data_IF_545940280529
#
_entry.id   IF_545940280529
#
_cell.length_a   1.000
_cell.length_b   1.000
_cell.length_c   1.000
_cell.angle_alpha   90.00
_cell.angle_beta   90.00
_cell.angle_gamma   90.00
#
_symmetry.space_group_name_H-M   'P 1'
#
loop_
_entity.id
_entity.type
_entity.pdbx_description
1 polymer ?
#
# COMPACT_ATOMS: atom_id res chain seq x y z
N UNK A 1 -13.31 -12.38 31.01
CA UNK A 1 -14.09 -12.58 29.35
C UNK A 1 -12.91 -13.29 29.01
N UNK A 2 -13.59 -14.43 27.74
CA UNK A 2 -11.94 -15.26 27.08
C UNK A 2 -10.79 -14.32 26.50
N UNK A 3 -9.76 -14.87 26.29
CA UNK A 3 -8.99 -13.66 25.42
C UNK A 3 -9.25 -14.19 23.91
N UNK A 4 -9.26 -13.45 23.68
CA UNK A 4 -9.08 -13.76 21.56
C UNK A 4 -7.86 -14.45 22.05
N UNK A 5 -8.19 -15.80 20.97
CA UNK A 5 -6.93 -16.94 20.47
C UNK A 5 -6.88 -16.78 19.08
N UNK A 6 -7.99 -16.56 18.01
CA UNK A 6 -7.98 -16.98 16.21
C UNK A 6 -8.54 -15.74 15.80
N UNK A 7 -7.87 -15.42 14.63
CA UNK A 7 -8.28 -14.19 13.98
C UNK A 7 -8.03 -14.41 12.71
N UNK A 8 -9.27 -13.71 11.75
CA UNK A 8 -9.56 -14.37 10.20
C UNK A 8 -9.01 -12.76 9.90
N UNK A 9 -7.97 -13.08 8.92
CA UNK A 9 -7.57 -11.63 7.91
C UNK A 9 -8.22 -11.92 6.86
N UNK A 10 -8.86 -10.91 6.19
CA UNK A 10 -9.44 -11.01 4.77
C UNK A 10 -8.82 -10.54 3.90
N UNK A 11 -8.16 -10.83 3.11
CA UNK A 11 -7.08 -10.01 2.33
C UNK A 11 -8.35 -9.59 0.83
N UNK A 12 -8.20 -7.97 0.56
CA UNK A 12 -9.12 -7.50 -0.30
C UNK A 12 -8.69 -7.68 -1.42
N UNK A 13 -7.63 -8.13 -2.12
CA UNK A 13 -7.23 -8.66 -3.29
C UNK A 13 -6.48 -9.83 -3.27
N UNK A 14 -6.31 -10.50 -4.49
CA UNK A 14 -5.17 -12.01 -4.67
C UNK A 14 -4.35 -11.97 -3.74
N UNK A 15 -3.73 -12.82 -2.98
CA UNK A 15 -2.78 -13.37 -2.35
C UNK A 15 -1.63 -14.10 -3.56
N UNK A 16 -0.73 -13.67 -3.68
CA UNK A 16 0.07 -14.60 -4.75
C UNK A 16 1.71 -13.91 -5.22
N UNK A 17 2.59 -14.85 -5.73
CA UNK A 17 3.95 -14.04 -5.69
C UNK A 17 3.89 -12.54 -6.49
N UNK A 18 3.40 -12.43 -7.06
CA UNK A 18 3.02 -11.09 -7.73
C UNK A 18 2.00 -10.06 -7.11
N UNK A 19 2.21 -9.27 -6.32
CA UNK A 19 1.01 -9.00 -5.62
C UNK A 19 1.00 -7.32 -5.58
N UNK A 20 -0.03 -6.61 -5.24
CA UNK A 20 -0.04 -5.31 -4.98
C UNK A 20 -0.17 -5.03 -3.66
N UNK A 21 0.04 -3.66 -2.97
CA UNK A 21 0.16 -2.77 -1.82
C UNK A 21 -0.71 -3.67 -0.39
N UNK A 22 -1.82 -4.00 -1.31
CA UNK A 22 -2.88 -4.02 -0.28
C UNK A 22 -3.17 -5.60 0.43
N UNK A 23 -2.59 -6.53 -0.53
CA UNK A 23 -2.45 -8.33 -0.72
C UNK A 23 -1.00 -8.58 0.27
N UNK A 24 0.12 -7.48 0.16
CA UNK A 24 0.66 -7.27 0.48
C UNK A 24 1.03 -7.23 2.38
N UNK A 25 0.18 -6.26 2.19
CA UNK A 25 -0.66 -5.48 3.88
C UNK A 25 -1.11 -6.88 4.35
N UNK A 26 -2.01 -7.17 3.56
CA UNK A 26 -2.88 -8.71 3.91
C UNK A 26 -2.35 -9.42 5.07
N UNK A 27 -0.92 -10.00 3.99
CA UNK A 27 -0.08 -10.91 4.17
C UNK A 27 0.58 -10.98 5.63
N UNK A 28 1.47 -9.47 5.54
CA UNK A 28 2.12 -9.13 6.46
C UNK A 28 1.97 -8.85 7.69
N UNK A 29 0.19 -8.50 7.76
CA UNK A 29 -0.23 -8.32 9.04
C UNK A 29 -0.35 -9.69 9.32
N UNK A 30 -1.07 -10.67 8.69
CA UNK A 30 -1.29 -11.84 9.31
C UNK A 30 -0.42 -12.55 9.92
N UNK A 31 1.23 -12.33 9.14
CA UNK A 31 2.47 -12.81 9.85
C UNK A 31 2.88 -11.87 11.29
N UNK A 32 2.37 -10.79 11.23
CA UNK A 32 2.53 -10.04 12.73
C UNK A 32 1.90 -10.42 13.69
N UNK A 33 0.86 -11.32 13.44
CA UNK A 33 -0.45 -11.47 14.18
C UNK A 33 0.16 -13.00 14.54
N UNK A 34 0.92 -13.59 13.62
CA UNK A 34 1.05 -14.77 13.87
C UNK A 34 1.92 -15.40 15.14
N UNK A 35 2.97 -14.85 15.49
CA UNK A 35 3.35 -14.44 16.75
C UNK A 35 2.75 -14.82 18.39
N UNK A 36 1.20 -14.06 18.20
CA UNK A 36 0.18 -13.96 19.51
C UNK A 36 -0.98 -14.80 19.20
N UNK A 37 -1.43 -15.12 18.13
CA UNK A 37 -2.29 -16.00 17.55
C UNK A 37 -2.22 -16.77 16.53
N UNK A 38 -3.53 -17.50 16.37
CA UNK A 38 -3.79 -19.00 15.47
C UNK A 38 -4.43 -17.57 14.43
N UNK A 39 -3.91 -17.19 13.13
CA UNK A 39 -4.25 -16.79 11.85
C UNK A 39 -4.76 -17.07 11.16
N UNK A 40 -5.82 -17.55 10.34
CA UNK A 40 -6.52 -17.63 9.46
C UNK A 40 -6.11 -16.49 8.33
N UNK A 41 -5.50 -16.69 7.08
CA UNK A 41 -5.56 -15.61 6.40
C UNK A 41 -6.70 -16.23 4.59
N UNK A 42 -7.71 -15.26 4.75
CA UNK A 42 -9.03 -15.61 4.34
C UNK A 42 -8.52 -14.83 2.85
N UNK A 43 -8.21 -16.01 1.48
CA UNK A 43 -8.04 -15.33 0.33
C UNK A 43 -9.33 -15.41 -0.78
N UNK A 44 -9.37 -14.33 -1.53
CA UNK A 44 -10.46 -14.41 -2.64
C UNK A 44 -9.88 -15.29 -3.84
N UNK A 45 -8.27 -15.80 -4.06
CA UNK A 45 -8.22 -16.52 -5.27
C UNK A 45 -7.77 -17.98 -4.48
N UNK A 46 -6.88 -19.32 -5.24
CA UNK A 46 -7.18 -20.52 -5.33
C UNK A 46 -5.72 -20.42 -3.86
N UNK A 47 -6.05 -20.76 -2.94
CA UNK A 47 -4.90 -20.88 -1.38
C UNK A 47 -3.97 -21.57 -2.13
N UNK A 48 -3.64 -22.23 -3.13
CA UNK A 48 -2.40 -22.96 -3.56
C UNK A 48 -1.35 -21.86 -4.43
N UNK A 49 -1.84 -21.04 -4.68
CA UNK A 49 -0.53 -19.32 -5.16
C UNK A 49 -0.25 -19.32 -3.65
N UNK A 50 -1.55 -18.76 -2.38
CA UNK A 50 -1.15 -18.06 -1.47
C UNK A 50 -0.11 -18.53 -0.65
N UNK A 51 -0.20 -19.79 -0.37
CA UNK A 51 0.94 -20.57 0.33
C UNK A 51 2.25 -20.91 -0.12
N UNK A 52 2.47 -20.60 -1.66
CA UNK A 52 3.81 -20.10 -2.14
C UNK A 52 4.47 -19.26 -1.11
N UNK A 53 3.42 -17.90 -0.78
CA UNK A 53 3.76 -17.10 -0.02
C UNK A 53 3.41 -17.07 1.29
N UNK A 54 2.65 -17.60 2.06
CA UNK A 54 1.93 -17.22 3.34
C UNK A 54 2.75 -17.72 4.31
N UNK A 55 3.93 -19.03 4.16
CA UNK A 55 4.61 -19.74 5.02
C UNK A 55 3.97 -20.50 5.81
N UNK A 56 3.60 -20.48 7.02
CA UNK A 56 3.31 -21.68 8.15
C UNK A 56 1.39 -20.57 8.52
N UNK A 57 1.15 -19.73 7.97
CA UNK A 57 0.17 -19.42 7.89
C UNK A 57 -1.03 -20.09 7.08
N UNK A 58 -2.36 -20.69 8.17
CA UNK A 58 -2.99 -21.06 7.73
C UNK A 58 -3.71 -20.45 6.57
N UNK A 59 -4.03 -20.54 5.40
CA UNK A 59 -5.04 -19.70 4.23
C UNK A 59 -5.77 -20.93 4.08
N UNK A 60 -7.09 -20.03 3.75
CA UNK A 60 -8.57 -20.51 3.48
C UNK A 60 -8.98 -19.85 2.30
N UNK A 61 -9.33 -20.79 1.15
CA UNK A 61 -10.47 -20.09 -0.16
C UNK A 61 -11.32 -19.36 0.85
N UNK A 62 -11.85 -17.76 0.46
CA UNK A 62 -13.07 -17.67 1.13
C UNK A 62 -13.52 -16.57 -0.07
N UNK A 63 -14.51 -17.12 -1.10
CA UNK A 63 -15.11 -16.98 -1.79
C UNK A 63 -15.99 -15.78 -1.40
N UNK A 64 -16.93 -15.41 -1.73
CA UNK A 64 -17.44 -14.00 -0.75
C UNK A 64 -19.24 -14.98 -0.36
N UNK A 65 -19.47 -15.60 -1.12
CA UNK A 65 -20.40 -16.04 -0.63
C UNK A 65 -20.51 -17.44 0.47
N UNK A 66 -19.03 -17.75 0.91
CA UNK A 66 -18.71 -18.69 1.72
C UNK A 66 -17.51 -17.89 3.15
N UNK A 67 -17.85 -16.62 3.27
CA UNK A 67 -17.53 -16.06 4.32
C UNK A 67 -17.53 -16.80 5.74
N UNK A 68 -19.06 -17.32 6.40
CA UNK A 68 -19.44 -17.73 7.19
C UNK A 68 -18.80 -19.11 7.43
N UNK A 69 -18.58 -19.80 6.35
CA UNK A 69 -18.01 -21.18 7.08
C UNK A 69 -16.35 -21.10 6.95
N UNK A 70 -15.82 -19.69 6.17
CA UNK A 70 -14.30 -19.42 6.08
C UNK A 70 -13.33 -18.94 7.33
N UNK A 71 -15.29 -18.36 7.79
CA UNK A 71 -14.62 -18.04 9.50
C UNK A 71 -15.30 -18.58 10.87
N UNK A 72 -15.32 -19.53 10.43
CA UNK A 72 -15.66 -20.73 11.13
C UNK A 72 -14.70 -20.57 12.54
N UNK A 73 -14.99 -20.58 13.78
CA UNK A 73 -13.94 -20.59 14.24
C UNK A 73 -12.70 -19.26 14.98
N UNK A 74 -13.24 -18.59 14.11
CA UNK A 74 -12.59 -17.59 14.23
C UNK A 74 -13.02 -16.32 15.51
N UNK A 75 -12.15 -15.76 16.31
CA UNK A 75 -13.19 -14.74 17.47
C UNK A 75 -12.86 -13.10 16.97
N UNK A 76 -12.14 -13.06 16.02
CA UNK A 76 -12.29 -11.57 15.35
C UNK A 76 -11.63 -11.32 13.99
N UNK A 77 -11.90 -10.50 13.46
CA UNK A 77 -11.37 -10.50 12.10
C UNK A 77 -10.86 -8.73 11.84
N UNK A 78 -9.97 -9.21 10.57
CA UNK A 78 -9.23 -7.70 10.31
C UNK A 78 -9.92 -7.72 8.62
N UNK A 79 -10.11 -6.89 8.12
CA UNK A 79 -11.05 -6.70 6.95
C UNK A 79 -10.32 -5.45 6.52
N UNK A 80 -10.73 -4.95 5.19
CA UNK A 80 -9.88 -4.14 4.38
C UNK A 80 -11.03 -3.93 2.95
N UNK A 81 -10.87 -2.71 2.89
CA UNK A 81 -11.57 -2.56 0.86
C UNK A 81 -13.10 -2.54 0.86
N UNK A 82 -13.29 -3.75 -0.59
CA UNK A 82 -14.67 -3.89 -0.84
C UNK A 82 -15.04 -5.22 0.00
N UNK A 83 -14.11 -5.70 0.22
CA UNK A 83 -13.88 -7.42 0.73
C UNK A 83 -15.10 -7.18 2.05
N UNK A 84 -14.48 -6.31 2.65
CA UNK A 84 -15.24 -5.76 4.03
C UNK A 84 -17.13 -5.42 3.79
N UNK A 85 -17.43 -5.33 2.76
CA UNK A 85 -19.13 -5.19 2.44
C UNK A 85 -19.35 -6.23 3.19
N UNK A 86 -18.73 -7.60 2.44
CA UNK A 86 -19.19 -8.66 2.33
C UNK A 86 -19.11 -9.65 3.75
N UNK A 87 -18.42 -9.47 4.03
CA UNK A 87 -18.18 -9.80 5.73
C UNK A 87 -19.14 -8.88 6.65
N UNK A 88 -19.31 -7.63 6.87
CA UNK A 88 -20.33 -6.97 7.22
C UNK A 88 -21.90 -7.64 7.83
N UNK A 89 -21.87 -8.02 6.16
CA UNK A 89 -23.17 -8.47 6.08
C UNK A 89 -23.62 -10.24 6.27
N UNK A 90 -22.39 -10.81 6.06
CA UNK A 90 -22.52 -12.68 6.03
C UNK A 90 -21.96 -12.87 7.80
N UNK A 91 -21.08 -11.98 8.15
CA UNK A 91 -20.13 -12.07 9.78
C UNK A 91 -20.67 -11.03 10.45
N UNK A 92 -21.78 -10.64 10.92
CA UNK A 92 -21.92 -9.18 11.80
C UNK A 92 -21.94 -9.54 13.32
N UNK A 93 -21.67 -10.54 13.58
CA UNK A 93 -21.52 -10.56 15.17
C UNK A 93 -19.79 -10.71 15.79
N UNK A 94 -19.20 -11.05 14.81
CA UNK A 94 -17.89 -10.95 15.32
C UNK A 94 -16.99 -9.35 15.74
N UNK A 95 -15.98 -9.60 16.63
CA UNK A 95 -15.53 -8.36 16.58
C UNK A 95 -14.55 -7.59 15.29
N UNK A 96 -14.22 -6.53 14.81
CA UNK A 96 -13.93 -5.93 13.47
C UNK A 96 -13.21 -4.87 13.35
N UNK A 97 -11.74 -4.65 13.07
CA UNK A 97 -11.00 -4.32 12.83
C UNK A 97 -10.97 -3.39 11.64
N UNK A 98 -11.44 -2.84 10.88
CA UNK A 98 -11.19 -2.23 9.61
C UNK A 98 -10.14 -1.91 9.27
N UNK A 99 -8.86 -2.01 8.51
CA UNK A 99 -7.61 -1.80 7.77
C UNK A 99 -8.33 -0.22 6.85
N UNK A 100 -8.44 0.81 7.17
CA UNK A 100 -8.32 2.10 6.43
C UNK A 100 -7.45 2.59 5.63
N UNK A 101 -6.37 1.88 5.79
CA UNK A 101 -4.48 1.94 5.45
C UNK A 101 -4.79 2.60 4.14
N UNK A 102 -5.47 2.43 2.76
CA UNK A 102 -5.94 2.63 1.78
C UNK A 102 -7.15 3.66 1.47
N UNK A 103 -6.66 4.85 1.63
CA UNK A 103 -7.77 5.58 1.35
C UNK A 103 -8.56 5.58 -0.28
N UNK A 104 -8.81 4.38 -0.64
CA UNK A 104 -9.67 3.95 -1.91
C UNK A 104 -10.55 5.21 -2.86
N UNK A 105 -11.46 5.95 -1.54
CA UNK A 105 -12.31 6.90 -1.97
C UNK A 105 -11.85 7.80 -2.53
N UNK A 106 -10.82 8.30 -1.88
CA UNK A 106 -10.16 9.58 -2.92
C UNK A 106 -9.03 9.38 -4.15
N UNK A 107 -8.62 8.03 -3.87
CA UNK A 107 -7.35 7.12 -4.90
C UNK A 107 -8.20 6.92 -5.89
N UNK A 108 -9.16 6.47 -6.11
CA UNK A 108 -10.61 6.44 -7.32
C UNK A 108 -11.03 7.43 -8.21
N UNK A 109 -11.05 8.58 -7.41
CA UNK A 109 -11.35 9.63 -8.27
C UNK A 109 -10.25 10.36 -9.22
N UNK A 110 -8.83 9.50 -9.20
CA UNK A 110 -8.36 9.62 -10.37
C UNK A 110 -8.38 8.87 -11.39
N UNK A 111 -9.24 7.70 -11.23
CA UNK A 111 -9.84 6.90 -12.45
C UNK A 111 -10.99 7.37 -12.72
N UNK A 112 -11.95 8.54 -11.49
CA UNK A 112 -13.53 9.01 -12.68
C UNK A 112 -13.48 8.91 -14.25
N UNK A 113 -12.62 9.44 -14.90
CA UNK A 113 -12.87 9.79 -15.89
C UNK A 113 -13.08 8.26 -16.72
N UNK A 114 -12.63 7.56 -16.20
CA UNK A 114 -12.14 5.97 -16.89
C UNK A 114 -13.66 4.95 -16.11
N UNK A 115 -14.03 5.20 -14.76
CA UNK A 115 -14.69 4.21 -14.13
C UNK A 115 -16.19 4.83 -14.02
N UNK A 116 -16.11 6.10 -13.76
CA UNK A 116 -17.61 6.59 -14.07
C UNK A 116 -17.72 6.75 -12.45
N UNK A 117 -18.82 7.67 -12.55
CA UNK A 117 -19.28 8.27 -10.84
C UNK A 117 -20.53 7.00 -10.32
N UNK A 118 -20.65 6.32 -10.97
CA UNK A 118 -21.33 5.10 -9.90
C UNK A 118 -19.95 4.09 -8.96
N UNK A 119 -19.10 3.67 -9.59
CA UNK A 119 -17.74 3.50 -8.88
C UNK A 119 -17.63 4.78 -7.61
N UNK A 120 -17.41 6.04 -8.08
CA UNK A 120 -16.82 7.01 -6.75
C UNK A 120 -17.93 6.53 -5.84
N UNK A 121 -19.43 6.31 -6.00
CA UNK A 121 -20.56 6.56 -5.38
C UNK A 121 -20.26 4.71 -4.39
N UNK A 122 -20.25 3.49 -4.88
CA UNK A 122 -19.94 2.44 -4.59
C UNK A 122 -18.97 2.84 -3.29
N UNK A 123 -17.78 3.21 -4.14
CA UNK A 123 -16.41 3.66 -3.17
C UNK A 123 -17.06 4.22 -1.71
N UNK A 124 -17.12 5.26 -1.82
CA UNK A 124 -18.09 5.99 -0.78
C UNK A 124 -19.28 5.30 0.34
N UNK A 125 -20.18 4.02 -0.53
CA UNK A 125 -20.75 3.45 0.29
C UNK A 125 -19.90 2.31 1.15
N UNK A 126 -18.85 1.89 0.60
CA UNK A 126 -18.00 0.98 0.93
C UNK A 126 -17.45 1.50 2.18
N UNK A 127 -16.67 2.63 2.12
CA UNK A 127 -15.95 3.28 3.49
C UNK A 127 -17.61 3.67 4.88
N UNK A 128 -18.46 4.13 3.94
CA UNK A 128 -19.48 4.42 4.93
C UNK A 128 -20.26 2.91 5.55
N UNK A 129 -20.29 2.46 5.14
CA UNK A 129 -20.44 0.71 5.88
C UNK A 129 -19.18 0.53 7.05
N UNK A 130 -17.79 0.27 6.35
CA UNK A 130 -16.46 0.12 7.04
C UNK A 130 -16.90 0.97 8.88
N UNK A 131 -17.12 2.39 8.46
CA UNK A 131 -17.41 3.30 9.51
C UNK A 131 -18.27 3.24 10.48
N UNK A 132 -19.37 2.22 10.13
CA UNK A 132 -20.18 2.36 10.45
C UNK A 132 -20.55 0.93 11.37
N UNK A 133 -19.91 0.02 11.19
CA UNK A 133 -20.13 -1.53 11.05
C UNK A 133 -18.59 -1.97 12.07
N UNK A 134 -17.41 -1.45 11.76
CA UNK A 134 -16.04 -1.93 12.53
C UNK A 134 -16.04 -1.18 13.93
N UNK A 135 -15.47 -1.86 14.70
CA UNK A 135 -14.95 -1.19 16.18
C UNK A 135 -13.87 -1.23 16.11
N UNK A 136 -13.24 -1.09 15.33
CA UNK A 136 -11.68 -0.83 15.59
C UNK A 136 -11.21 -0.14 14.08
N UNK A 137 -10.91 1.12 14.31
CA UNK A 137 -10.10 1.42 13.05
C UNK A 137 -8.21 1.29 12.82
N UNK A 138 -8.02 1.33 11.54
CA UNK A 138 -6.34 1.23 11.19
C UNK A 138 -6.05 2.38 10.12
N UNK A 139 -5.02 3.09 10.64
CA UNK A 139 -4.87 4.51 9.40
C UNK A 139 -3.28 4.31 9.17
N UNK A 140 -2.81 4.86 7.74
CA UNK A 140 -2.08 4.57 7.77
C UNK A 140 -0.69 6.07 8.09
N UNK A 141 -1.21 6.79 8.75
CA UNK A 141 -0.72 8.07 8.78
C UNK A 141 -1.47 9.65 9.71
N UNK A 142 -1.13 10.12 10.46
CA UNK A 142 -1.62 11.03 11.11
C UNK A 142 -2.83 11.51 10.75
N UNK A 143 -2.07 12.54 9.04
CA UNK A 143 -3.09 12.43 8.31
C UNK A 143 -4.26 12.02 8.01
N UNK A 144 -4.38 11.05 7.63
CA UNK A 144 -5.06 9.75 7.57
C UNK A 144 -6.35 9.97 9.01
N UNK A 145 -5.21 9.39 10.39
CA UNK A 145 -6.52 9.74 11.49
C UNK A 145 -6.95 10.95 11.88
N UNK A 146 -6.71 11.98 11.24
CA UNK A 146 -7.53 12.96 11.49
C UNK A 146 -8.87 13.42 10.37
N UNK A 147 -8.43 12.34 8.62
CA UNK A 147 -9.54 12.61 8.07
C UNK A 147 -10.36 11.58 8.59
N UNK A 148 -9.98 10.37 9.20
CA UNK A 148 -11.11 9.46 9.17
C UNK A 148 -11.78 9.96 10.75
N UNK A 149 -10.69 10.08 11.75
CA UNK A 149 -11.73 10.74 12.96
C UNK A 149 -12.80 11.61 12.81
N UNK A 150 -12.81 12.98 11.87
CA UNK A 150 -13.56 13.56 11.04
C UNK A 150 -15.25 12.88 10.72
N UNK A 151 -14.93 11.54 9.98
CA UNK A 151 -15.80 11.40 9.53
C UNK A 151 -16.32 10.43 10.16
N UNK A 152 -15.83 9.77 11.38
CA UNK A 152 -16.08 8.94 12.20
C UNK A 152 -17.48 10.23 13.16
N UNK A 153 -16.46 10.94 13.18
CA UNK A 153 -17.35 11.98 14.33
C UNK A 153 -18.79 12.62 13.99
N UNK A 154 -18.86 12.56 12.08
CA UNK A 154 -19.97 12.79 11.46
C UNK A 154 -20.76 11.57 11.63
N UNK A 155 -20.22 10.48 11.73
CA UNK A 155 -21.45 9.34 11.61
C UNK A 155 -21.86 9.24 13.51
N UNK A 156 -21.34 10.12 14.43
CA UNK A 156 -21.63 9.69 16.07
C UNK A 156 -21.00 8.50 16.25
N UNK A 157 -19.58 7.81 15.71
CA UNK A 157 -18.86 7.10 16.41
C UNK A 157 -17.78 7.35 17.40
N UNK A 158 -17.62 8.67 17.47
CA UNK A 158 -17.48 9.36 18.27
C UNK A 158 -18.47 10.42 18.99
N UNK A 159 -18.62 10.68 20.27
CA UNK A 159 -19.41 10.96 21.12
C UNK A 159 -19.26 11.54 22.41
N UNK A 160 -20.24 12.25 23.33
CA UNK A 160 -19.76 11.99 24.60
C UNK A 160 -20.28 11.11 25.78
N UNK A 161 -20.14 10.09 24.95
CA UNK A 161 -20.28 8.55 25.44
C UNK A 161 -18.58 8.09 25.70
N UNK A 162 -18.58 8.55 24.97
CA UNK A 162 -16.87 7.19 24.79
C UNK A 162 -15.46 8.30 24.65
N UNK A 163 -15.78 10.08 23.97
CA UNK A 163 -14.59 10.69 23.73
C UNK A 163 -14.16 11.07 25.74
N UNK A 164 -14.80 11.13 26.71
CA UNK A 164 -14.67 11.90 27.90
C UNK A 164 -13.21 10.55 28.36
N UNK A 165 -14.29 8.93 27.69
CA UNK A 165 -13.06 7.89 28.56
C UNK A 165 -11.57 7.81 28.22
N UNK A 166 -12.11 8.13 26.35
CA UNK A 166 -10.25 8.15 25.30
C UNK A 166 -10.57 9.70 24.78
N UNK A 167 -10.23 10.98 25.55
CA UNK A 167 -9.77 12.15 23.84
C UNK A 167 -8.76 11.87 23.44
N UNK A 168 -7.88 10.60 23.12
CA UNK A 168 -7.01 10.20 22.23
C UNK A 168 -7.58 9.54 21.49
N UNK A 169 -9.02 8.91 21.18
CA UNK A 169 -9.72 7.46 20.78
C UNK A 169 -8.51 6.68 19.93
N UNK A 170 -7.81 6.55 20.86
CA UNK A 170 -6.65 5.20 20.68
C UNK A 170 -7.58 3.74 21.31
N UNK A 171 -8.23 3.68 21.55
CA UNK A 171 -9.27 2.43 21.69
C UNK A 171 -10.40 2.16 20.20
N UNK A 172 -10.15 3.87 19.38
CA UNK A 172 -11.32 3.79 18.30
C UNK A 172 -10.44 3.37 17.25
N UNK A 173 -9.25 3.96 16.67
CA UNK A 173 -8.80 4.64 16.12
C UNK A 173 -7.24 4.86 16.24
N UNK A 174 -6.42 4.12 15.40
CA UNK A 174 -5.36 3.83 15.71
C UNK A 174 -3.87 4.27 14.26
N UNK A 175 -2.91 4.57 14.02
CA UNK A 175 -2.05 4.34 13.18
C UNK A 175 -1.07 3.38 13.29
N UNK A 176 -1.26 2.15 12.29
CA UNK A 176 -0.50 1.39 11.75
C UNK A 176 -0.54 1.41 10.55
N UNK A 177 0.59 2.24 10.09
CA UNK A 177 1.88 2.41 8.66
C UNK A 177 1.79 1.01 8.06
N UNK A 178 2.35 0.88 6.80
CA UNK A 178 2.63 -0.17 6.46
C UNK A 178 4.49 -0.28 7.14
N UNK A 179 4.71 -1.41 7.18
CA UNK A 179 5.79 -1.91 7.33
C UNK A 179 7.07 -2.63 6.86
N UNK A 180 7.77 -2.97 7.22
CA UNK A 180 9.20 -3.84 7.06
C UNK A 180 9.20 -5.01 7.26
N UNK A 181 9.58 -6.12 6.18
CA UNK A 181 10.23 -7.48 7.27
C UNK A 181 11.11 -6.76 8.43
N UNK A 182 10.81 -8.10 8.94
CA UNK A 182 11.60 -8.08 10.71
C UNK A 182 12.87 -8.14 10.23
N UNK A 183 13.39 -8.70 9.23
CA UNK A 183 14.85 -9.38 8.63
C UNK A 183 15.76 -7.84 7.77
N UNK A 184 16.55 -7.58 7.91
CA UNK A 184 17.13 -6.59 6.82
C UNK A 184 17.20 -6.98 5.79
N UNK A 185 17.11 -5.93 4.57
CA UNK A 185 17.07 -6.81 3.16
C UNK A 185 18.53 -6.97 2.56
N UNK A 186 18.66 -8.25 2.07
CA UNK A 186 19.69 -9.40 1.77
C UNK A 186 19.35 -9.62 0.54
N UNK A 187 19.86 -8.78 -0.75
CA UNK A 187 19.43 -8.75 -1.64
C UNK A 187 20.68 -9.26 -2.68
N UNK A 188 20.77 -9.97 -4.41
CA UNK A 188 21.74 -9.91 -4.96
C UNK A 188 20.86 -9.01 -6.04
N UNK A 189 22.30 -7.56 -6.60
CA UNK A 189 22.28 -6.81 -7.40
C UNK A 189 22.06 -7.82 -9.09
N UNK A 190 23.21 -8.25 -8.83
CA UNK A 190 23.20 -9.16 -10.32
C UNK A 190 21.74 -9.70 -10.61
N UNK A 191 21.07 -10.66 -9.60
CA UNK A 191 20.16 -11.33 -9.36
C UNK A 191 18.96 -10.11 -9.83
N UNK A 192 18.79 -9.34 -9.00
CA UNK A 192 17.45 -8.37 -9.43
C UNK A 192 17.71 -7.55 -10.48
N UNK A 193 18.79 -7.77 -11.14
CA UNK A 193 19.06 -6.73 -12.24
C UNK A 193 18.51 -7.79 -13.73
N UNK A 194 19.49 -8.92 -13.54
CA UNK A 194 18.46 -10.19 -14.49
C UNK A 194 17.02 -10.43 -14.46
N UNK A 195 16.68 -10.12 -13.09
CA UNK A 195 14.90 -10.37 -13.43
C UNK A 195 14.51 -9.17 -13.86
N UNK A 196 14.95 -7.95 -13.70
CA UNK A 196 14.01 -6.92 -14.31
C UNK A 196 14.76 -6.50 -15.77
N UNK A 197 15.36 -7.54 -16.33
CA UNK A 197 15.89 -7.08 -17.56
C UNK A 197 16.75 -6.15 -18.12
N UNK A 198 17.66 -6.01 -16.79
CA UNK A 198 18.68 -4.74 -17.01
C UNK A 198 20.22 -4.92 -17.28
N UNK A 199 20.35 -4.22 -17.58
CA UNK A 199 22.32 -4.51 -18.24
C UNK A 199 22.65 -4.51 -16.89
N UNK A 200 24.57 -4.96 -16.73
CA UNK A 200 25.18 -5.46 -15.45
C UNK A 200 25.40 -4.37 -15.02
N UNK A 201 25.64 -3.43 -15.50
CA UNK A 201 26.44 -1.81 -15.01
C UNK A 201 25.75 -0.96 -14.99
N UNK A 202 26.02 0.05 -14.46
CA UNK A 202 25.83 1.42 -14.28
C UNK A 202 24.36 1.83 -13.31
N UNK A 203 24.13 3.00 -12.99
CA UNK A 203 22.96 2.94 -11.67
C UNK A 203 21.45 3.08 -12.47
N UNK A 204 20.44 2.42 -11.36
CA UNK A 204 19.15 2.18 -11.99
C UNK A 204 18.88 3.24 -10.97
N UNK A 205 17.79 3.91 -11.64
CA UNK A 205 16.80 4.55 -11.34
C UNK A 205 15.45 4.34 -11.03
N UNK A 206 14.93 3.60 -10.20
CA UNK A 206 13.68 2.89 -9.81
C UNK A 206 12.35 3.86 -9.78
N UNK A 207 11.78 4.15 -10.70
CA UNK A 207 10.08 4.75 -10.58
C UNK A 207 9.35 3.61 -10.10
N UNK A 208 9.03 2.42 -10.85
CA UNK A 208 8.30 1.64 -10.49
C UNK A 208 6.86 1.46 -10.79
N UNK A 209 5.83 1.02 -10.47
CA UNK A 209 4.64 0.90 -10.92
C UNK A 209 4.61 2.46 -11.04
N UNK A 210 3.47 2.46 -12.67
CA UNK A 210 2.57 3.40 -12.82
C UNK A 210 1.08 3.20 -12.39
N UNK A 211 0.87 4.42 -11.54
CA UNK A 211 -1.18 4.61 -11.50
C UNK A 211 -1.66 6.02 -11.78
N UNK A 212 -2.74 6.15 -11.74
CA UNK A 212 -3.04 7.50 -12.44
C UNK A 212 -3.05 8.96 -11.36
N UNK A 213 -2.39 8.90 -10.02
CA UNK A 213 -1.91 9.29 -9.25
C UNK A 213 -0.67 9.73 -9.00
N UNK A 214 -0.24 9.39 -10.00
CA UNK A 214 1.44 9.39 -10.34
C UNK A 214 1.82 10.23 -11.53
N UNK A 215 2.86 11.03 -11.56
CA UNK A 215 3.20 12.20 -12.35
C UNK A 215 4.72 11.33 -13.16
N UNK A 216 4.60 10.06 -13.64
CA UNK A 216 6.11 9.87 -14.49
C UNK A 216 6.39 10.63 -15.56
N UNK A 217 6.01 11.30 -16.10
CA UNK A 217 5.94 12.38 -17.46
C UNK A 217 6.85 13.64 -17.14
N UNK A 218 7.02 13.94 -15.45
CA UNK A 218 7.83 14.93 -15.39
C UNK A 218 9.30 14.54 -15.16
N UNK A 219 9.15 12.92 -14.75
CA UNK A 219 10.60 12.41 -14.98
C UNK A 219 11.28 11.84 -16.18
N UNK A 220 10.40 11.85 -17.20
CA UNK A 220 10.59 11.58 -18.10
C UNK A 220 11.14 12.80 -19.30
N UNK A 221 10.57 14.12 -18.74
CA UNK A 221 10.72 15.51 -19.31
C UNK A 221 12.17 15.53 -19.39
N UNK A 222 12.64 14.92 -17.67
CA UNK A 222 13.96 15.26 -16.97
C UNK A 222 14.90 14.51 -17.24
N UNK A 223 14.47 13.43 -18.17
CA UNK A 223 15.77 12.12 -18.35
C UNK A 223 16.45 12.64 -19.41
N UNK A 224 16.48 13.57 -20.34
CA UNK A 224 17.28 13.84 -21.71
C UNK A 224 18.49 14.39 -20.70
N UNK A 225 18.24 15.33 -19.94
CA UNK A 225 19.27 15.68 -19.10
C UNK A 225 20.08 15.16 -18.27
N UNK A 226 19.44 14.31 -17.27
CA UNK A 226 19.72 13.13 -16.61
C UNK A 226 20.64 12.40 -17.67
N UNK A 227 20.29 11.89 -18.62
CA UNK A 227 21.47 10.99 -19.80
C UNK A 227 22.38 11.60 -19.96
N UNK A 228 22.14 13.02 -20.48
CA UNK A 228 23.60 13.68 -20.80
C UNK A 228 24.71 13.91 -19.61
N UNK A 229 24.57 13.91 -18.47
CA UNK A 229 25.24 14.01 -16.99
C UNK A 229 25.66 12.52 -16.66
N UNK A 230 24.85 11.49 -17.23
CA UNK A 230 25.08 9.91 -16.83
C UNK A 230 24.75 8.73 -17.75
N UNK A 231 24.78 8.91 -19.12
CA UNK A 231 25.07 7.86 -20.13
C UNK A 231 24.86 6.60 -19.58
N UNK A 232 25.17 6.31 -18.52
CA UNK A 232 25.48 4.77 -18.27
C UNK A 232 23.71 4.49 -17.35
N UNK A 233 22.92 5.11 -16.86
CA UNK A 233 22.28 5.56 -16.28
C UNK A 233 20.74 4.81 -16.76
N UNK A 234 20.36 4.09 -16.00
CA UNK A 234 18.58 3.31 -16.86
C UNK A 234 17.66 3.58 -15.18
N UNK A 235 16.51 4.14 -16.31
CA UNK A 235 15.38 4.03 -15.45
C UNK A 235 14.40 2.92 -15.81
N UNK A 236 13.71 2.38 -14.56
CA UNK A 236 13.06 1.07 -14.60
C UNK A 236 11.50 1.69 -13.74
N UNK A 237 11.06 1.23 -14.64
CA UNK A 237 9.20 1.32 -14.40
C UNK A 237 8.84 -0.48 -14.52
N UNK A 238 7.63 -0.30 -14.44
CA UNK A 238 7.33 -1.75 -14.25
C UNK A 238 5.42 -1.79 -14.45
N UNK A 239 5.23 -2.63 -14.98
CA UNK A 239 3.88 -3.19 -15.66
C UNK A 239 3.00 -3.39 -14.19
N UNK A 240 1.66 -3.30 -14.51
CA UNK A 240 0.73 -3.34 -13.48
C UNK A 240 1.16 -4.96 -12.77
N UNK A 241 0.57 -5.14 -11.79
CA UNK A 241 0.27 -6.32 -11.50
C UNK A 241 -0.81 -7.34 -11.39
N UNK A 242 -1.62 -6.01 -11.60
CA UNK A 242 -3.72 -6.49 -12.12
C UNK A 242 -3.86 -5.57 -13.38
N UNK A 243 -3.63 -5.89 -14.33
CA UNK A 243 -3.99 -4.63 -15.53
C UNK A 243 -5.37 -4.91 -15.60
N UNK A 244 -5.91 -6.10 -15.62
CA UNK A 244 -7.15 -6.57 -15.71
C UNK A 244 -8.67 -5.56 -15.21
N UNK A 245 -7.78 -5.36 -13.86
CA UNK A 245 -8.97 -4.20 -12.96
C UNK A 245 -7.98 -3.00 -12.70
N UNK A 246 -6.87 -2.47 -13.08
CA UNK A 246 -6.20 -1.11 -12.58
C UNK A 246 -6.52 -0.38 -13.97
N UNK A 247 -7.25 0.65 -14.08
CA UNK A 247 -6.91 1.34 -15.59
C UNK A 247 -5.34 1.99 -15.92
N UNK A 248 -4.99 1.62 -16.96
CA UNK A 248 -4.48 1.70 -17.66
C UNK A 248 -3.65 3.15 -18.76
N UNK A 249 -4.56 4.13 -18.24
CA UNK A 249 -4.40 5.05 -19.28
C UNK A 249 -2.97 6.08 -18.95
N UNK A 250 -2.45 6.27 -17.51
CA UNK A 250 -1.09 6.77 -17.42
C UNK A 250 -0.22 5.83 -17.95
N UNK A 251 0.09 4.58 -17.38
CA UNK A 251 0.96 3.57 -17.94
C UNK A 251 1.19 3.73 -19.27
N UNK A 252 -0.08 3.61 -19.87
CA UNK A 252 0.26 3.52 -21.71
C UNK A 252 0.88 4.90 -22.54
N UNK A 253 0.38 6.44 -21.57
CA UNK A 253 1.18 7.82 -22.25
C UNK A 253 2.38 7.53 -22.08
N UNK A 254 2.74 6.73 -20.38
CA UNK A 254 4.04 7.31 -20.19
C UNK A 254 5.17 6.14 -21.44
N UNK A 255 4.46 4.75 -21.36
CA UNK A 255 4.98 3.96 -22.54
C UNK A 255 5.34 4.55 -23.96
N UNK A 256 4.07 5.36 -24.57
CA UNK A 256 4.62 6.44 -25.62
C UNK A 256 5.45 7.10 -25.27
N UNK A 257 5.35 7.99 -24.52
CA UNK A 257 6.31 8.83 -24.44
C UNK A 257 7.76 8.50 -24.23
N UNK A 258 8.03 7.52 -23.10
CA UNK A 258 9.44 7.13 -23.40
C UNK A 258 9.84 6.57 -24.60
N UNK A 259 8.99 5.91 -25.37
CA UNK A 259 9.40 5.04 -27.15
C UNK A 259 9.75 6.85 -27.96
N UNK A 260 9.31 7.94 -27.98
CA UNK A 260 9.45 9.39 -28.08
C UNK A 260 10.72 9.50 -27.27
N UNK A 261 11.50 9.44 -26.52
CA UNK A 261 12.60 9.84 -25.79
C UNK A 261 13.60 9.02 -26.12
N UNK A 262 13.32 7.60 -26.10
CA UNK A 262 14.40 6.21 -26.23
C UNK A 262 13.82 6.04 -27.16
N UNK A 263 13.51 5.71 -28.78
CA UNK A 263 12.90 4.58 -29.57
C UNK A 263 13.42 3.22 -29.12
N UNK A 264 15.26 2.84 -29.15
CA UNK A 264 15.59 2.17 -28.93
C UNK A 264 15.54 1.30 -27.72
N UNK A 265 15.10 1.74 -26.75
CA UNK A 265 15.02 1.10 -25.14
C UNK A 265 15.93 0.82 -24.57
N UNK A 266 17.23 1.37 -24.43
CA UNK A 266 18.21 1.59 -24.61
C UNK A 266 18.49 1.73 -22.65
N UNK A 267 17.97 2.99 -22.34
CA UNK A 267 17.94 3.50 -21.27
C UNK A 267 16.22 3.44 -20.55
N UNK A 268 15.46 3.50 -21.14
CA UNK A 268 13.66 3.01 -20.71
C UNK A 268 13.70 2.05 -20.39
N UNK A 269 13.73 0.93 -19.34
CA UNK A 269 13.43 -0.11 -19.47
C UNK A 269 11.86 -0.23 -18.64
N UNK A 270 10.96 -1.18 -19.10
CA UNK A 270 9.51 -1.42 -18.79
C UNK A 270 9.68 -3.00 -18.40
N UNK A 271 9.63 -3.58 -17.25
CA UNK A 271 9.68 -4.87 -16.54
C UNK A 271 8.20 -5.13 -16.20
N UNK A 272 8.01 -6.51 -16.38
CA UNK A 272 7.51 -7.17 -15.73
C UNK A 272 7.09 -7.33 -13.94
N UNK A 273 6.24 -7.00 -13.12
CA UNK A 273 6.30 -6.92 -11.94
C UNK A 273 6.95 -8.02 -11.13
N UNK A 274 7.82 -7.75 -10.27
CA UNK A 274 8.57 -8.97 -9.95
C UNK A 274 7.74 -9.41 -9.02
N UNK A 275 8.08 -10.88 -8.06
CA UNK A 275 7.60 -11.67 -7.09
C UNK A 275 7.95 -10.58 -5.67
N UNK A 276 7.09 -10.30 -5.06
CA UNK A 276 7.36 -10.17 -3.72
C UNK A 276 8.74 -10.33 -2.82
N UNK A 277 8.83 -11.89 -2.73
CA UNK A 277 9.84 -12.16 -2.29
C UNK A 277 11.33 -11.77 -3.10
N UNK A 278 11.57 -11.59 -4.15
CA UNK A 278 12.47 -11.23 -5.03
C UNK A 278 12.89 -9.63 -4.68
N UNK A 279 12.24 -8.96 -4.15
CA UNK A 279 12.43 -7.68 -4.30
C UNK A 279 13.35 -6.80 -3.30
N UNK A 280 14.06 -7.54 -2.61
CA UNK A 280 15.52 -6.94 -1.67
C UNK A 280 16.44 -7.17 -2.83
N UNK A 281 16.43 -8.17 -3.55
CA UNK A 281 17.22 -7.89 -4.76
C UNK A 281 16.97 -7.03 -5.85
N UNK A 282 15.75 -6.74 -6.42
CA UNK A 282 15.54 -5.76 -6.93
C UNK A 282 16.52 -4.29 -6.21
N UNK A 283 16.08 -4.19 -5.24
CA UNK A 283 16.68 -2.65 -3.95
C UNK A 283 18.53 -2.90 -4.26
N UNK A 284 18.53 -3.95 -4.40
CA UNK A 284 20.29 -3.62 -4.27
C UNK A 284 20.78 -3.64 -5.30
N UNK A 285 19.76 -3.60 -6.46
CA UNK A 285 20.24 -3.20 -7.59
C UNK A 285 19.65 -1.79 -8.34
N UNK A 286 19.29 -1.04 -7.22
CA UNK A 286 18.88 0.47 -7.84
C UNK A 286 19.59 1.43 -6.96
N UNK A 287 20.16 1.88 -7.16
CA UNK A 287 20.96 3.66 -6.86
C UNK A 287 20.12 4.62 -6.15
N UNK A 288 19.00 4.72 -6.72
CA UNK A 288 18.15 5.93 -6.50
C UNK A 288 16.57 5.18 -6.53
N UNK A 289 15.92 6.04 -6.08
CA UNK A 289 13.83 5.95 -6.46
C UNK A 289 13.86 7.12 -6.45
N UNK A 290 12.58 7.15 -7.41
CA UNK A 290 11.99 9.02 -7.79
C UNK A 290 10.68 8.59 -7.90
N UNK A 291 9.77 9.26 -6.70
CA UNK A 291 8.53 9.09 -6.20
C UNK A 291 7.99 10.78 -6.83
N UNK A 292 7.21 10.50 -7.91
CA UNK A 292 6.18 11.82 -8.12
C UNK A 292 4.99 11.33 -8.60
N UNK A 293 4.24 12.16 -7.08
CA UNK A 293 2.93 12.39 -7.24
C UNK A 293 2.13 13.47 -7.80
N UNK A 294 0.80 13.43 -8.19
CA UNK A 294 0.02 14.61 -8.33
C UNK A 294 0.06 15.54 -7.09
N UNK A 295 -0.57 16.29 -7.25
CA UNK A 295 -0.87 17.46 -6.11
C UNK A 295 -1.89 17.40 -5.72
N UNK A 296 -2.68 17.25 -4.19
CA UNK A 296 -4.17 17.05 -3.85
C UNK A 296 -4.26 16.09 -2.59
N UNK A 297 -5.30 16.00 -2.33
CA UNK A 297 -6.20 15.36 -1.15
C UNK A 297 -5.01 13.90 -0.99
N UNK A 298 -5.31 12.95 -2.67
CA UNK A 298 -4.86 11.45 -2.43
C UNK A 298 -3.48 11.85 -1.82
N UNK A 299 -2.87 12.50 -2.50
CA UNK A 299 -1.31 12.84 -1.83
C UNK A 299 -0.84 13.17 -0.61
N UNK A 300 -1.68 13.44 -0.11
CA UNK A 300 -1.79 14.31 1.49
C UNK A 300 -2.17 13.00 2.78
N UNK A 301 -3.35 11.96 2.01
CA UNK A 301 -3.35 10.60 2.54
C UNK A 301 -2.62 9.38 2.37
N UNK A 302 -2.11 9.64 1.00
CA UNK A 302 -1.21 8.04 0.65
C UNK A 302 -0.03 7.96 1.57
N UNK A 303 -0.29 6.73 1.93
CA UNK A 303 1.26 6.01 2.66
C UNK A 303 1.94 5.76 1.22
N UNK A 304 3.04 5.96 0.79
CA UNK A 304 3.65 5.99 -0.18
C UNK A 304 4.50 4.43 -0.40
N UNK A 305 4.06 3.87 0.10
CA UNK A 305 4.51 2.32 0.31
C UNK A 305 6.11 2.18 -0.35
N UNK A 306 5.95 2.04 -1.48
CA UNK A 306 7.55 2.18 -2.39
C UNK A 306 8.79 2.97 -2.03
N UNK A 307 8.43 4.31 -1.11
CA UNK A 307 9.29 4.57 -0.30
C UNK A 307 9.88 4.25 0.63
N UNK A 308 9.19 3.52 1.48
CA UNK A 308 9.54 2.56 2.46
C UNK A 308 10.53 1.50 2.43
N UNK A 309 9.75 0.35 1.03
CA UNK A 309 10.52 -0.31 0.94
C UNK A 309 11.97 -0.01 0.23
N UNK A 310 11.77 1.10 -0.84
CA UNK A 310 13.18 1.51 -1.05
C UNK A 310 14.09 1.78 -0.16
N UNK A 311 13.84 2.31 1.36
CA UNK A 311 14.26 2.62 2.38
C UNK A 311 14.76 1.34 3.22
N UNK A 312 14.06 0.26 3.10
CA UNK A 312 14.31 -0.97 3.58
C UNK A 312 15.47 -1.51 2.93
N UNK A 313 15.34 -1.39 1.59
CA UNK A 313 16.97 -1.92 0.56
C UNK A 313 17.54 -1.04 0.65
N UNK A 314 17.79 0.37 1.57
CA UNK A 314 18.88 0.92 1.56
C UNK A 314 18.65 1.81 0.09
N UNK A 315 17.94 2.16 -0.33
CA UNK A 315 17.64 3.03 -1.62
C UNK A 315 17.18 4.18 -1.04
N UNK A 316 18.11 5.09 -1.48
CA UNK A 316 17.75 6.69 -1.45
C UNK A 316 16.45 7.53 -2.31
N UNK A 317 16.00 8.45 -1.76
CA UNK A 317 15.22 8.66 -2.70
C UNK A 317 15.18 9.95 -3.03
N UNK A 318 14.46 10.42 -4.24
CA UNK A 318 14.02 11.99 -4.87
C UNK A 318 12.45 12.22 -5.13
N UNK A 319 12.19 12.83 -4.00
CA UNK A 319 10.12 13.19 -4.33
C UNK A 319 10.11 14.30 -4.79
N UNK A 320 8.83 14.28 -5.31
CA UNK A 320 8.23 15.79 -5.95
C UNK A 320 6.63 15.15 -5.61
N UNK A 321 6.17 16.25 -4.89
CA UNK A 321 4.75 15.80 -4.03
C UNK A 321 4.85 14.66 -3.28
N UNK A 322 5.76 14.39 -2.20
CA UNK A 322 5.65 12.77 -1.70
C UNK A 322 4.89 12.49 -0.20
N UNK A 323 4.17 13.65 -0.34
CA UNK A 323 3.13 13.18 0.73
C UNK A 323 4.04 12.94 2.56
N UNK A 324 3.24 12.67 3.81
CA UNK A 324 4.19 12.45 5.02
C UNK A 324 4.96 11.31 4.53
N UNK A 325 5.05 10.75 4.28
CA UNK A 325 6.52 9.45 4.65
C UNK A 325 7.93 9.97 3.82
N UNK A 326 7.22 10.97 2.90
CA UNK A 326 7.77 11.68 1.94
C UNK A 326 9.15 12.45 2.85
N UNK A 327 8.35 13.31 3.68
CA UNK A 327 9.16 14.69 4.44
C UNK A 327 9.68 13.81 5.49
N UNK A 328 8.75 12.74 6.37
CA UNK A 328 9.68 11.97 7.28
C UNK A 328 10.73 11.24 6.50
N UNK A 329 10.83 10.94 5.50
CA UNK A 329 12.49 10.13 5.02
C UNK A 329 13.33 11.32 4.60
N UNK A 330 12.83 12.46 3.97
CA UNK A 330 13.93 13.86 3.77
C UNK A 330 14.03 14.91 5.36
N UNK A 331 13.46 14.39 6.14
CA UNK A 331 13.92 15.05 7.73
C UNK A 331 14.51 13.83 8.23
N UNK A 332 14.84 12.41 7.80
CA UNK A 332 15.66 11.63 8.19
C UNK A 332 16.99 11.62 7.35
N UNK A 333 17.29 11.95 6.31
CA UNK A 333 18.32 12.63 5.03
C UNK A 333 18.25 11.29 4.30
N UNK A 334 16.83 10.59 4.35
CA UNK A 334 17.23 9.49 3.37
C UNK A 334 16.02 9.83 1.95
N UNK A 335 15.52 10.79 1.76
CA UNK A 335 15.38 11.45 0.85
C UNK A 335 15.74 12.71 0.61
N UNK A 336 15.31 13.75 -1.02
CA UNK A 336 15.53 14.78 -0.94
C UNK A 336 13.88 14.69 -1.71
N UNK A 337 13.43 16.30 -1.24
CA UNK A 337 12.46 17.08 -1.68
C UNK A 337 12.73 17.48 -2.68
N UNK A 338 12.07 17.59 -3.90
CA UNK A 338 11.90 19.02 -4.86
C UNK A 338 10.92 19.50 -5.69
N UNK A 339 11.24 20.50 -5.97
CA UNK A 339 10.20 21.37 -6.78
C UNK A 339 9.72 20.45 -7.65
N UNK A 340 8.14 20.61 -8.25
CA UNK A 340 7.57 20.09 -9.39
C UNK A 340 8.10 21.01 -10.60
N UNK A 341 9.45 20.45 -10.89
CA UNK A 341 9.84 21.13 -12.13
C UNK A 341 10.99 20.13 -12.90
N UNK A 342 11.17 20.02 -14.32
CA UNK A 342 11.70 18.97 -14.69
C UNK A 342 13.35 19.33 -14.71
N UNK A 343 13.92 20.82 -14.76
CA UNK A 343 15.42 21.04 -14.12
C UNK A 343 15.27 20.82 -12.94
N UNK A 344 15.15 21.00 -12.17
CA UNK A 344 15.18 21.07 -10.39
C UNK A 344 15.20 19.45 -10.23
N UNK A 345 14.13 18.40 -10.95
CA UNK A 345 13.94 17.25 -10.67
C UNK A 345 15.41 16.44 -11.10
N UNK A 346 16.44 17.17 -12.78
CA UNK A 346 17.21 16.60 -13.13
C UNK A 346 18.32 16.71 -12.40
N UNK A 347 18.44 18.03 -11.90
CA UNK A 347 19.75 18.51 -10.73
C UNK A 347 19.83 17.27 -9.45
N UNK A 348 18.89 17.28 -8.75
CA UNK A 348 18.65 16.44 -8.18
C UNK A 348 19.14 15.36 -8.02
N UNK A 349 18.41 14.66 -8.96
CA UNK A 349 18.76 13.04 -9.45
C UNK A 349 20.53 13.01 -9.98
N UNK A 350 20.22 13.94 -11.01
CA UNK A 350 22.24 13.67 -10.98
C UNK A 350 23.04 14.42 -9.82
N UNK A 351 22.63 15.07 -9.12
CA UNK A 351 23.49 15.05 -7.74
C UNK A 351 23.44 13.93 -6.62
N UNK A 352 22.33 13.42 -6.85
CA UNK A 352 22.10 11.86 -5.95
C UNK A 352 22.82 10.68 -6.69
N UNK A 353 23.12 10.63 -8.05
CA UNK A 353 24.00 9.69 -8.43
C UNK A 353 25.33 10.16 -9.11
N UNK A 354 25.86 11.55 -8.87
CA UNK A 354 27.12 11.73 -8.75
C UNK A 354 27.83 11.86 -7.53
N UNK A 355 27.06 11.95 -6.73
CA UNK A 355 27.65 12.07 -5.06
C UNK A 355 27.36 10.37 -4.65
N UNK A 356 28.69 9.73 -4.43
CA UNK A 356 28.55 8.24 -4.30
C UNK A 356 28.80 8.31 -2.42
N UNK A 357 29.30 9.37 -1.95
CA UNK A 357 29.59 9.58 -0.60
C UNK A 357 28.22 9.80 0.27
N UNK A 358 27.44 10.97 -0.33
CA UNK A 358 26.31 11.40 0.25
C UNK A 358 25.00 10.37 -0.18
N UNK A 359 25.75 9.45 -1.35
CA UNK A 359 24.91 8.49 -1.38
C UNK A 359 24.43 7.57 -0.28
N UNK A 360 25.73 6.95 0.21
CA UNK A 360 26.21 6.10 1.19
C UNK A 360 25.63 6.42 2.49
N UNK A 361 26.10 7.61 2.71
CA UNK A 361 24.67 8.48 3.92
C UNK A 361 23.44 8.01 3.84
N UNK A 362 22.79 8.64 2.94
CA UNK A 362 21.54 8.67 2.43
C UNK A 362 20.69 7.10 2.59
N UNK A 363 21.72 6.33 2.23
CA UNK A 363 21.52 5.06 2.12
C UNK A 363 21.16 4.11 3.74
N UNK A 364 22.42 4.47 4.65
CA UNK A 364 22.59 4.36 6.11
C UNK A 364 21.18 4.84 6.40
N UNK A 365 20.99 6.30 6.56
CA UNK A 365 19.78 6.56 6.70
C UNK A 365 18.50 6.30 6.05
N UNK A 366 18.49 5.63 5.10
CA UNK A 366 17.22 5.04 4.77
C UNK A 366 16.77 3.40 5.58
N UNK A 367 17.87 3.18 5.83
CA UNK A 367 17.90 1.58 6.48
C UNK A 367 17.44 1.74 7.95
N UNK A 368 18.24 2.83 8.67
CA UNK A 368 18.40 3.26 10.22
C UNK A 368 16.29 3.65 10.23
N UNK A 369 15.72 4.61 9.59
CA UNK A 369 14.32 4.60 8.88
C UNK A 369 13.40 3.71 9.33
N UNK A 370 13.71 2.61 7.75
CA UNK A 370 12.75 1.78 7.78
C UNK A 370 12.83 0.81 9.12
N UNK A 371 14.19 0.06 9.91
CA UNK A 371 14.47 -0.46 10.77
C UNK A 371 13.56 0.18 12.27
N UNK A 372 13.11 1.10 12.65
CA UNK A 372 12.10 1.91 13.02
C UNK A 372 10.55 1.02 12.94
N UNK A 373 10.14 0.62 11.27
CA UNK A 373 9.01 0.11 10.83
C UNK A 373 8.74 -0.97 10.86
N UNK A 374 9.35 -1.93 11.47
CA UNK A 374 9.02 -3.72 10.98
C UNK A 374 7.68 -4.01 11.28
N UNK A 375 6.92 -4.84 10.82
CA UNK A 375 5.81 -5.19 10.79
C UNK A 375 5.03 -5.50 11.92
N UNK A 376 6.12 -5.99 13.03
CA UNK A 376 5.77 -6.54 14.08
C UNK A 376 5.53 -5.21 15.33
N UNK A 377 6.32 -4.28 14.96
CA UNK A 377 5.99 -3.03 15.82
C UNK A 377 5.21 -2.60 15.47
N UNK A 378 5.03 -1.80 13.79
CA UNK A 378 3.58 -1.47 13.61
C UNK A 378 1.95 -1.87 13.59
N UNK A 379 2.62 -3.22 14.11
CA UNK A 379 1.37 -4.04 13.90
C UNK A 379 1.18 -3.73 15.50
N UNK A 380 1.38 -3.36 17.02
CA UNK A 380 1.55 -3.16 18.22
C UNK A 380 0.19 -2.76 18.66
N UNK A 381 -0.36 -1.66 18.09
CA UNK A 381 -1.31 -1.28 18.06
C UNK A 381 -3.17 -2.10 18.06
N UNK A 382 -3.00 -3.14 16.95
CA UNK A 382 -3.73 -3.78 16.36
C UNK A 382 -4.24 -4.76 17.17
N UNK A 383 -2.82 -5.23 17.80
CA UNK A 383 -2.56 -6.33 18.95
C UNK A 383 -3.22 -6.22 19.71
N UNK A 384 -2.45 -5.35 20.47
CA UNK A 384 -3.18 -4.90 21.98
C UNK A 384 -4.83 -4.55 21.93
N UNK A 385 -5.61 -4.13 20.60
CA UNK A 385 -6.87 -4.29 20.45
C UNK A 385 -7.30 -5.74 20.70
N UNK A 386 -6.78 -6.85 19.58
CA UNK A 386 -7.22 -7.83 19.75
C UNK A 386 -6.99 -8.76 20.68
N UNK A 387 -5.95 -8.58 22.15
CA UNK A 387 -6.41 -9.34 23.08
C UNK A 387 -7.79 -9.27 23.66
N UNK A 388 -8.21 -8.11 23.76
CA UNK A 388 -9.44 -8.05 24.05
C UNK A 388 -10.72 -7.16 23.37
N UNK A 389 -10.60 -7.43 22.01
CA UNK A 389 -11.44 -7.14 21.05
C UNK A 389 -12.91 -7.63 21.48
N UNK A 390 -13.66 -7.10 21.22
CA UNK A 390 -15.50 -7.07 21.62
C UNK A 390 -15.96 -5.98 20.47
N UNK A 391 -17.86 -6.61 19.92
CA UNK A 391 -18.38 -5.49 19.19
C UNK A 391 -18.33 -4.48 20.14
N UNK A 392 -18.28 -3.42 19.68
CA UNK A 392 -18.34 -1.57 19.97
C UNK A 392 -20.05 -1.79 20.39
N UNK A 393 -20.26 -1.12 21.18
CA UNK A 393 -21.50 -0.89 21.36
C UNK A 393 -22.44 0.33 20.54
N UNK A 394 -21.57 1.24 19.95
CA UNK A 394 -21.99 2.46 19.31
C UNK A 394 -21.89 1.87 17.65
N UNK A 395 -22.04 0.72 17.49
CA UNK A 395 -21.86 0.43 15.95
C UNK A 395 -23.64 0.34 15.45
N UNK A 396 -23.13 0.81 14.09
CA UNK A 396 -24.88 1.48 13.51
C UNK A 396 -25.17 0.26 13.28
N UNK A 397 -26.74 -0.18 12.85
CA UNK A 397 -27.35 -1.13 12.12
C UNK A 397 -27.06 -1.44 10.55
N UNK A 398 -27.02 -2.35 10.07
CA UNK A 398 -26.85 -2.48 8.96
C UNK A 398 -28.07 -1.86 8.18
N UNK A 399 -27.57 -1.50 7.07
CA UNK A 399 -28.49 -0.94 5.98
C UNK A 399 -29.71 -1.81 5.34
N UNK A 400 -30.57 -1.29 5.42
CA UNK A 400 -31.76 -2.39 5.38
C UNK A 400 -31.54 -3.17 3.67
N UNK A 401 -32.25 -3.88 3.46
CA UNK A 401 -31.66 -4.38 1.71
C UNK A 401 -32.11 -3.42 0.99
N UNK A 402 -31.05 -3.29 0.19
CA UNK A 402 -31.45 -2.01 -0.65
C UNK A 402 -33.10 -3.08 -1.89
N UNK A 403 -34.16 -2.51 -2.28
CA UNK A 403 -34.67 -3.08 -3.37
C UNK A 403 -33.77 -2.87 -4.46
N UNK A 404 -33.19 -4.56 -5.21
CA UNK A 404 -32.59 -4.66 -6.40
C UNK A 404 -32.92 -3.62 -7.32
N UNK A 405 -32.05 -3.11 -8.11
CA UNK A 405 -31.89 -1.88 -8.89
C UNK A 405 -30.71 -1.92 -9.81
N UNK A 406 -29.24 -2.82 -8.96
CA UNK A 406 -28.04 -2.35 -9.29
C UNK A 406 -27.57 -3.33 -10.38
N UNK A 407 -26.84 -3.34 -11.82
CA UNK A 407 -26.65 -4.20 -12.33
C UNK A 407 -25.09 -4.95 -12.02
N UNK A 408 -24.81 -4.61 -10.58
CA UNK A 408 -22.98 -4.60 -10.13
C UNK A 408 -23.00 -5.83 -10.51
N UNK A 409 -23.82 -6.85 -10.03
CA UNK A 409 -23.00 -8.39 -9.90
C UNK A 409 -22.12 -8.80 -11.13
N UNK A 410 -22.13 -7.91 -12.34
CA UNK A 410 -20.99 -8.18 -13.34
C UNK A 410 -19.69 -7.86 -13.22
N UNK A 411 -19.12 -7.41 -12.44
CA UNK A 411 -17.91 -6.82 -12.06
C UNK A 411 -16.55 -7.40 -11.16
N UNK A 412 -17.36 -8.60 -10.40
CA UNK A 412 -16.53 -9.64 -9.62
C UNK A 412 -16.80 -11.01 -9.65
N UNK A 413 -16.87 -11.35 -11.18
CA UNK A 413 -16.82 -12.72 -11.78
C UNK A 413 -15.44 -13.27 -12.17
#
# INVERSE_FOLDING_TARGET
>A
MTPIRSVAVLAPEPIRPRMAGMGIRALELSRALAADFEVRLLVPNDPAQAREVAGSIEVVAAPLDRLPQAARGTQAAVVSGHAANSWFHAVPELPVAADLYDPFPVENLHYAPSLGAETARHDRETLDLALSRADFFLCASSEQRLFYAGALLTRGRIGAENFPQDPTLSSLLAVVPFGVPDSPARGDAARGRRAAGLPPQGPIVLFGGVYDWYDPGLLLDAWPRILRARPDARLLFFENPNPETTPQSVFDRTRKRAREIDPNGDSIVFSPWLPYPDRADLYAACALLVSISNEGLETELAYRTRLLDAAWGGVPAVAVAGGSLARELAAAGAAVECERDAATLASAVIGRLSDAAGRDHASAAARAFAAGRRWRSVAAPLRSWLETARPDPARLPLPGPRREGSRLARFFR
#
